data_IF_116919728100
#
_entry.id   IF_116919728100
#
_cell.length_a   1.000
_cell.length_b   1.000
_cell.length_c   1.000
_cell.angle_alpha   90.00
_cell.angle_beta   90.00
_cell.angle_gamma   90.00
#
_symmetry.space_group_name_H-M   'P 1'
#
loop_
_entity.id
_entity.type
_entity.pdbx_description
1 polymer ?
#
# COMPACT_ATOMS: atom_id res chain seq x y z
N UNK A 1 -5.14 -19.87 -11.70
CA UNK A 1 -4.09 -19.66 -12.62
C UNK A 1 -3.85 -21.11 -13.22
N UNK A 2 -2.99 -22.01 -12.40
CA UNK A 2 -2.38 -23.06 -12.76
C UNK A 2 -3.13 -23.78 -13.84
N UNK A 3 -4.70 -24.00 -12.59
CA UNK A 3 -5.77 -24.85 -13.87
C UNK A 3 -6.01 -24.40 -15.01
N UNK A 4 -6.34 -23.10 -15.12
CA UNK A 4 -6.80 -22.18 -16.67
C UNK A 4 -5.73 -22.39 -17.42
N UNK A 5 -4.30 -21.98 -17.11
CA UNK A 5 -3.23 -22.35 -18.16
C UNK A 5 -3.21 -23.97 -18.67
N UNK A 6 -3.47 -24.90 -17.89
CA UNK A 6 -3.47 -26.23 -18.53
C UNK A 6 -4.39 -26.64 -19.22
N UNK A 7 -5.61 -25.43 -19.24
CA UNK A 7 -6.10 -26.58 -20.39
C UNK A 7 -6.04 -25.08 -21.49
N UNK A 8 -5.81 -24.15 -21.38
CA UNK A 8 -5.86 -23.11 -22.33
C UNK A 8 -4.33 -22.89 -22.95
N UNK A 9 -3.11 -23.38 -21.86
CA UNK A 9 -1.99 -23.02 -22.52
C UNK A 9 -1.00 -23.99 -22.37
N UNK A 10 -1.12 -25.47 -22.11
CA UNK A 10 -0.15 -25.82 -20.94
C UNK A 10 0.96 -25.70 -21.29
N UNK A 11 1.81 -25.22 -22.52
CA UNK A 11 2.93 -25.05 -22.94
C UNK A 11 3.73 -23.77 -21.73
N UNK A 12 2.64 -22.97 -21.20
CA UNK A 12 3.26 -22.00 -19.85
C UNK A 12 3.47 -22.71 -19.11
N UNK A 13 2.91 -24.28 -18.74
CA UNK A 13 3.16 -24.58 -17.61
C UNK A 13 4.44 -24.49 -16.82
N UNK A 14 5.45 -25.01 -17.50
CA UNK A 14 6.84 -25.08 -17.20
C UNK A 14 7.70 -23.61 -16.50
N UNK A 15 7.23 -22.89 -16.89
CA UNK A 15 6.88 -21.25 -16.95
C UNK A 15 6.78 -20.64 -15.40
N UNK A 16 5.43 -21.34 -14.96
CA UNK A 16 4.42 -20.69 -14.16
C UNK A 16 5.21 -21.27 -12.76
N UNK A 17 5.59 -22.93 -13.02
CA UNK A 17 6.34 -23.71 -12.20
C UNK A 17 7.76 -23.23 -11.73
N UNK A 18 7.99 -22.66 -12.45
CA UNK A 18 9.99 -22.11 -12.16
C UNK A 18 9.49 -20.94 -11.48
N UNK A 19 8.55 -20.52 -11.91
CA UNK A 19 8.20 -18.86 -10.82
C UNK A 19 7.72 -19.28 -9.71
N UNK A 20 6.84 -20.22 -9.80
CA UNK A 20 6.17 -20.75 -8.03
C UNK A 20 7.38 -21.18 -7.53
N UNK A 21 8.28 -21.96 -7.54
CA UNK A 21 9.33 -22.44 -7.51
C UNK A 21 10.30 -21.19 -6.57
N UNK A 22 10.47 -20.43 -7.09
CA UNK A 22 11.18 -19.01 -6.82
C UNK A 22 10.45 -18.86 -5.59
N UNK A 23 8.96 -18.48 -5.96
CA UNK A 23 8.20 -17.56 -5.17
C UNK A 23 7.88 -18.56 -3.68
N UNK A 24 8.06 -19.49 -3.74
CA UNK A 24 7.83 -20.93 -2.62
C UNK A 24 9.25 -20.46 -1.82
N UNK A 25 10.28 -20.25 -2.38
CA UNK A 25 11.61 -20.39 -2.01
C UNK A 25 11.13 -19.74 -0.91
N UNK A 26 10.81 -18.16 -0.97
CA UNK A 26 11.31 -16.99 -0.41
C UNK A 26 9.54 -16.51 0.61
N UNK A 27 8.97 -16.81 0.32
CA UNK A 27 7.26 -16.77 0.37
C UNK A 27 7.20 -17.89 1.97
N UNK A 28 7.60 -19.34 1.98
CA UNK A 28 7.55 -20.08 2.61
C UNK A 28 6.31 -19.97 3.43
N UNK A 29 6.86 -19.85 5.29
CA UNK A 29 5.90 -19.50 6.28
C UNK A 29 5.49 -17.98 6.58
N UNK A 30 5.88 -16.88 5.18
CA UNK A 30 5.83 -15.52 5.62
C UNK A 30 4.16 -15.19 5.75
N UNK A 31 4.09 -14.86 7.17
CA UNK A 31 2.29 -14.48 6.79
C UNK A 31 2.33 -12.96 6.15
N UNK A 32 3.09 -11.96 6.33
CA UNK A 32 3.13 -10.56 5.64
C UNK A 32 4.03 -10.36 4.65
N UNK A 33 4.20 -9.17 4.13
CA UNK A 33 4.80 -8.74 3.11
C UNK A 33 6.47 -8.04 3.84
N UNK A 34 6.24 -8.21 5.32
CA UNK A 34 7.05 -7.24 6.18
C UNK A 34 7.99 -8.52 6.70
N UNK A 35 7.84 -10.06 6.91
CA UNK A 35 8.44 -11.13 6.91
C UNK A 35 8.97 -11.58 5.11
N UNK A 36 8.42 -11.10 4.29
CA UNK A 36 8.60 -11.60 2.81
C UNK A 36 9.71 -10.75 2.19
N UNK A 37 9.75 -9.70 1.73
CA UNK A 37 10.35 -8.71 2.03
C UNK A 37 12.14 -8.80 2.52
N UNK A 38 12.27 -8.62 3.59
CA UNK A 38 14.07 -9.56 3.73
C UNK A 38 14.64 -10.90 3.15
N UNK A 39 13.01 -11.94 2.98
CA UNK A 39 13.54 -13.04 2.50
C UNK A 39 13.93 -13.19 0.93
N UNK A 40 12.94 -12.26 0.24
CA UNK A 40 13.21 -11.34 -0.96
C UNK A 40 14.80 -11.43 -1.86
N UNK A 41 14.68 -10.07 -0.47
CA UNK A 41 16.38 -9.30 -0.22
C UNK A 41 17.78 -10.61 0.11
N UNK A 42 17.54 -11.38 0.19
CA UNK A 42 18.53 -12.68 0.47
C UNK A 42 18.78 -13.50 -0.51
N UNK A 43 17.51 -13.11 -1.74
CA UNK A 43 17.25 -14.21 -2.59
C UNK A 43 18.76 -13.66 -3.64
N UNK A 44 19.44 -14.68 -4.31
CA UNK A 44 20.89 -14.16 -5.23
C UNK A 44 20.07 -13.03 -5.91
N UNK A 45 21.07 -12.21 -6.79
CA UNK A 45 20.64 -11.40 -7.98
C UNK A 45 19.93 -12.30 -8.99
N UNK A 46 20.39 -13.55 -9.16
CA UNK A 46 20.52 -14.26 -10.09
C UNK A 46 19.02 -14.82 -10.17
N UNK A 47 18.52 -15.42 -9.08
CA UNK A 47 17.10 -15.81 -8.40
C UNK A 47 16.01 -14.64 -8.90
N UNK A 48 16.59 -13.34 -8.51
CA UNK A 48 15.57 -12.18 -8.34
C UNK A 48 15.50 -12.05 -9.82
N UNK A 49 16.82 -11.85 -10.69
CA UNK A 49 16.31 -11.80 -12.31
C UNK A 49 15.67 -13.11 -12.87
N UNK A 50 15.67 -13.81 -12.18
CA UNK A 50 14.93 -14.76 -13.18
C UNK A 50 13.34 -15.20 -12.58
N UNK A 51 12.89 -14.78 -11.63
CA UNK A 51 11.70 -13.96 -10.98
C UNK A 51 11.60 -13.40 -12.04
N UNK A 52 11.76 -12.06 -12.01
CA UNK A 52 11.33 -10.71 -12.57
C UNK A 52 11.10 -11.41 -14.22
N UNK A 53 12.45 -11.61 -14.69
CA UNK A 53 11.93 -12.25 -16.05
C UNK A 53 11.05 -13.43 -16.55
N UNK A 54 10.62 -14.25 -16.08
CA UNK A 54 9.86 -15.06 -15.60
C UNK A 54 8.24 -14.71 -15.46
N UNK A 55 8.05 -13.71 -14.42
CA UNK A 55 6.89 -13.25 -14.44
C UNK A 55 6.57 -11.94 -15.97
N UNK A 56 7.41 -11.40 -16.56
CA UNK A 56 7.11 -10.66 -17.33
C UNK A 56 6.88 -11.32 -18.78
N UNK A 57 7.67 -12.70 -18.80
CA UNK A 57 7.56 -13.74 -20.10
C UNK A 57 6.08 -14.13 -19.86
N UNK A 58 5.65 -14.50 -18.67
CA UNK A 58 4.37 -15.21 -18.55
C UNK A 58 3.50 -14.16 -18.71
N UNK A 59 3.21 -12.91 -18.27
CA UNK A 59 2.29 -11.49 -18.57
C UNK A 59 2.09 -11.60 -20.01
N UNK A 60 3.17 -11.68 -20.81
CA UNK A 60 3.24 -11.32 -22.17
C UNK A 60 2.41 -12.69 -22.72
N UNK A 61 2.55 -13.97 -22.30
CA UNK A 61 2.14 -15.12 -22.79
C UNK A 61 0.88 -15.20 -22.22
N UNK A 62 0.41 -14.88 -21.77
CA UNK A 62 -1.24 -14.86 -20.81
C UNK A 62 -1.73 -13.88 -22.18
N UNK A 63 -1.51 -13.37 -22.30
CA UNK A 63 -2.13 -11.46 -23.23
C UNK A 63 -2.15 -12.13 -24.60
N UNK A 64 -0.86 -12.92 -25.18
CA UNK A 64 -0.81 -13.54 -26.53
C UNK A 64 -2.04 -14.29 -26.66
N UNK A 65 -2.35 -15.24 -25.45
CA UNK A 65 -3.05 -16.24 -25.51
C UNK A 65 -4.37 -15.81 -25.24
N UNK A 66 -4.79 -14.66 -25.06
CA UNK A 66 -6.30 -13.67 -25.06
C UNK A 66 -7.65 -14.83 -25.43
N UNK A 67 -7.34 -14.90 -27.01
CA UNK A 67 -8.52 -15.31 -28.03
C UNK A 67 -8.58 -16.85 -27.39
N UNK A 68 -7.57 -17.63 -27.18
CA UNK A 68 -7.89 -18.98 -27.23
C UNK A 68 -7.99 -19.06 -25.28
N UNK A 69 -7.71 -18.34 -24.48
CA UNK A 69 -8.53 -18.11 -22.71
C UNK A 69 -9.96 -17.89 -22.91
N UNK A 70 -9.93 -16.89 -23.94
CA UNK A 70 -11.94 -16.40 -23.77
C UNK A 70 -12.75 -17.32 -24.64
N UNK A 71 -12.27 -17.98 -25.51
CA UNK A 71 -12.78 -18.60 -26.75
C UNK A 71 -13.15 -20.25 -25.52
N UNK A 72 -12.27 -20.80 -24.79
CA UNK A 72 -12.29 -21.70 -23.87
C UNK A 72 -13.14 -21.04 -22.44
N UNK A 73 -12.29 -20.61 -21.55
CA UNK A 73 -13.25 -19.88 -20.42
C UNK A 73 -13.72 -18.78 -20.02
N UNK A 74 -13.98 -17.95 -21.17
CA UNK A 74 -14.90 -16.68 -21.33
C UNK A 74 -13.48 -15.64 -20.64
N UNK A 75 -14.04 -14.63 -21.30
CA UNK A 75 -13.67 -13.22 -20.54
C UNK A 75 -12.78 -12.87 -19.27
N UNK A 76 -14.26 -13.35 -18.32
CA UNK A 76 -13.98 -13.21 -17.20
C UNK A 76 -13.04 -13.58 -16.37
N UNK A 77 -12.77 -15.55 -16.42
CA UNK A 77 -11.47 -15.94 -16.13
C UNK A 77 -10.12 -15.19 -16.81
N UNK A 78 -10.08 -14.93 -18.24
CA UNK A 78 -8.87 -14.34 -18.20
C UNK A 78 -8.83 -12.91 -17.64
N UNK A 79 -9.46 -12.35 -17.32
CA UNK A 79 -9.28 -10.81 -16.78
C UNK A 79 -8.45 -11.31 -15.07
N UNK A 80 -9.25 -12.03 -14.60
CA UNK A 80 -9.01 -12.99 -13.41
C UNK A 80 -7.19 -12.88 -13.53
N UNK A 81 -6.50 -13.87 -14.54
CA UNK A 81 -5.65 -14.77 -14.52
C UNK A 81 -4.25 -13.64 -15.08
N UNK A 82 -4.87 -12.77 -16.05
CA UNK A 82 -3.91 -11.99 -16.35
C UNK A 82 -3.81 -10.54 -14.95
N UNK A 83 -5.06 -10.32 -14.40
CA UNK A 83 -4.62 -9.75 -13.11
C UNK A 83 -4.12 -9.85 -12.50
N UNK A 84 -3.45 -11.11 -11.50
CA UNK A 84 -3.37 -11.82 -10.91
C UNK A 84 -1.50 -12.11 -10.98
N UNK A 85 -1.42 -12.32 -12.78
CA UNK A 85 0.25 -12.52 -13.13
C UNK A 85 0.80 -10.90 -12.89
N UNK A 86 0.37 -9.88 -13.34
CA UNK A 86 0.12 -8.12 -13.01
C UNK A 86 0.58 -8.07 -11.38
N UNK A 87 -0.16 -8.39 -10.51
CA UNK A 87 -0.45 -8.57 -9.53
C UNK A 87 1.25 -9.22 -8.91
N UNK A 88 1.78 -9.72 -9.60
CA UNK A 88 2.58 -10.55 -8.76
C UNK A 88 4.03 -10.42 -9.59
N UNK A 89 3.83 -9.27 -10.66
CA UNK A 89 5.05 -8.55 -11.70
C UNK A 89 4.82 -7.48 -10.71
N UNK A 90 3.99 -6.49 -10.14
CA UNK A 90 3.72 -5.37 -9.41
C UNK A 90 4.54 -5.81 -7.60
N UNK A 91 4.51 -6.82 -7.26
CA UNK A 91 4.47 -7.48 -5.88
C UNK A 91 6.21 -8.24 -6.11
N UNK A 92 6.97 -8.59 -6.76
CA UNK A 92 8.17 -8.55 -7.23
C UNK A 92 9.29 -7.53 -7.14
N UNK A 93 8.61 -6.44 -8.52
CA UNK A 93 8.97 -4.78 -8.37
C UNK A 93 8.99 -4.14 -6.83
N UNK A 94 7.84 -4.41 -5.73
CA UNK A 94 7.68 -3.64 -4.55
C UNK A 94 8.76 -4.11 -3.55
N UNK A 95 9.03 -5.56 -3.66
CA UNK A 95 9.84 -5.64 -2.81
C UNK A 95 11.54 -5.65 -3.42
N UNK A 96 12.18 -5.46 -4.44
CA UNK A 96 12.99 -4.31 -4.65
C UNK A 96 13.11 -3.08 -4.62
N UNK A 97 12.00 -2.52 -4.72
CA UNK A 97 11.74 -1.27 -4.88
C UNK A 97 11.96 -1.11 -2.68
N UNK A 98 11.15 -1.50 -2.10
CA UNK A 98 11.87 -1.82 -0.57
C UNK A 98 12.88 -2.16 0.00
N UNK A 99 13.37 -3.36 -0.66
CA UNK A 99 15.01 -3.31 -0.56
C UNK A 99 16.19 -2.28 -1.02
N UNK A 100 15.52 -1.57 -2.12
CA UNK A 100 16.28 -0.35 -1.88
C UNK A 100 15.93 1.03 -1.27
N UNK A 101 15.25 1.02 -1.00
CA UNK A 101 14.94 2.12 0.32
C UNK A 101 15.44 1.97 1.50
N UNK A 102 15.38 0.54 1.88
CA UNK A 102 16.14 0.47 3.48
C UNK A 102 17.84 0.41 3.22
N UNK A 103 18.31 0.05 2.03
CA UNK A 103 19.23 -0.06 1.55
C UNK A 103 19.60 1.89 1.31
N UNK A 104 18.96 2.89 1.31
CA UNK A 104 19.45 3.72 1.26
C UNK A 104 19.59 4.13 -0.43
N UNK A 105 19.09 3.38 -1.21
CA UNK A 105 19.55 3.47 -2.61
C UNK A 105 18.12 3.80 -3.43
N UNK A 106 16.90 4.31 -2.75
CA UNK A 106 15.99 4.32 -2.91
C UNK A 106 15.73 5.30 -4.63
N UNK A 107 15.09 4.74 -5.29
CA UNK A 107 14.99 5.89 -6.90
C UNK A 107 13.40 6.69 -6.71
N UNK A 108 13.14 7.85 -6.95
CA UNK A 108 11.99 8.47 -6.97
C UNK A 108 11.28 7.29 -7.57
N UNK A 109 9.89 7.26 -7.50
CA UNK A 109 8.80 6.16 -8.22
C UNK A 109 8.92 5.14 -8.32
N UNK A 110 9.99 4.07 -7.63
CA UNK A 110 9.60 2.63 -7.54
C UNK A 110 8.53 2.22 -6.87
N UNK A 111 8.16 2.87 -5.28
CA UNK A 111 7.02 2.52 -5.23
C UNK A 111 5.97 3.29 -5.89
N UNK A 112 5.99 4.16 -6.30
CA UNK A 112 4.97 4.10 -7.23
C UNK A 112 4.12 3.36 -8.22
N UNK A 113 4.83 2.31 -8.97
CA UNK A 113 4.18 1.05 -9.44
C UNK A 113 3.72 0.47 -8.84
N UNK A 114 3.52 0.23 -7.20
CA UNK A 114 2.70 -0.40 -6.36
C UNK A 114 1.49 0.38 -6.90
N UNK A 115 1.40 1.54 -6.67
CA UNK A 115 0.43 2.59 -6.19
C UNK A 115 -0.51 2.71 -7.11
N UNK A 116 0.35 3.23 -8.71
CA UNK A 116 -0.82 2.81 -9.58
C UNK A 116 -1.57 1.49 -10.05
N UNK A 117 -1.11 0.26 -9.60
CA UNK A 117 -1.31 -0.84 -9.91
C UNK A 117 -2.66 -0.89 -8.82
N UNK A 118 -2.57 -0.52 -7.30
CA UNK A 118 -3.82 -0.38 -6.47
C UNK A 118 -4.93 0.13 -7.15
N UNK A 119 -4.76 1.84 -7.48
CA UNK A 119 -5.48 2.77 -8.22
C UNK A 119 -6.35 1.95 -9.39
N UNK A 120 -5.52 1.42 -10.25
CA UNK A 120 -6.06 0.88 -11.37
C UNK A 120 -6.80 -0.61 -11.04
N UNK A 121 -6.48 -1.49 -10.05
CA UNK A 121 -7.13 -2.43 -9.36
C UNK A 121 -8.47 -1.74 -8.64
N UNK A 122 -8.91 -1.06 -8.17
CA UNK A 122 -10.13 -0.09 -7.74
C UNK A 122 -10.73 0.14 -9.01
N UNK A 123 -10.43 0.92 -9.96
CA UNK A 123 -11.25 1.01 -11.35
C UNK A 123 -11.31 0.06 -11.98
N UNK A 124 -10.77 -1.38 -11.92
CA UNK A 124 -11.00 -2.65 -12.40
C UNK A 124 -12.39 -2.74 -11.85
N UNK A 125 -12.98 -2.68 -10.95
CA UNK A 125 -14.11 -3.47 -9.65
C UNK A 125 -14.80 -2.00 -9.83
N UNK A 126 -14.59 -0.67 -10.40
CA UNK A 126 -15.49 0.05 -10.69
C UNK A 126 -16.45 -0.10 -11.94
N UNK A 127 -15.26 -0.27 -12.90
CA UNK A 127 -15.58 -0.87 -14.36
C UNK A 127 -16.93 -1.82 -14.32
N UNK A 128 -16.42 -2.90 -13.41
CA UNK A 128 -17.11 -4.06 -13.27
C UNK A 128 -18.86 -3.93 -12.43
N UNK A 129 -18.61 -2.65 -11.37
CA UNK A 129 -19.78 -2.67 -10.48
C UNK A 129 -21.16 -2.19 -11.27
N UNK A 130 -22.60 -2.42 -10.37
CA UNK A 130 -23.36 -1.85 -11.19
C UNK A 130 -23.30 -0.44 -11.88
N UNK A 131 -24.32 0.29 -11.88
CA UNK A 131 -24.84 1.37 -12.11
C UNK A 131 -24.97 1.90 -10.86
N UNK A 132 -24.22 3.04 -9.79
CA UNK A 132 -24.98 3.99 -8.92
C UNK A 132 -24.12 3.10 -7.75
N UNK A 133 -23.56 1.66 -7.68
CA UNK A 133 -22.85 0.98 -6.81
C UNK A 133 -21.24 1.98 -6.64
N UNK A 134 -21.18 2.10 -5.38
CA UNK A 134 -20.33 2.81 -4.90
C UNK A 134 -18.80 2.24 -4.06
N UNK A 135 -17.39 2.24 -4.36
CA UNK A 135 -16.33 1.63 -3.62
C UNK A 135 -15.56 2.20 -2.10
N UNK A 136 -16.10 1.41 -1.04
CA UNK A 136 -14.93 2.41 -0.16
C UNK A 136 -13.45 1.07 0.36
N UNK A 137 -12.39 2.09 -0.02
CA UNK A 137 -11.51 1.37 0.15
C UNK A 137 -10.46 1.85 1.19
N UNK A 138 -10.48 0.69 1.97
CA UNK A 138 -9.31 0.83 3.31
C UNK A 138 -7.96 0.72 3.66
N UNK A 139 -7.31 1.74 3.09
CA UNK A 139 -5.89 1.60 2.97
C UNK A 139 -4.90 2.79 4.17
N UNK A 140 -3.99 2.91 4.14
CA UNK A 140 -3.15 3.93 4.72
C UNK A 140 -3.35 5.33 4.14
N UNK A 141 -3.42 5.97 4.94
CA UNK A 141 -3.10 7.63 4.75
C UNK A 141 -2.06 8.05 3.63
N UNK A 142 -1.05 7.29 3.70
CA UNK A 142 -0.21 7.08 2.47
C UNK A 142 -0.99 6.71 0.99
N UNK A 143 -1.59 6.35 0.96
CA UNK A 143 -2.19 5.46 0.07
C UNK A 143 -3.17 6.31 -0.37
N UNK A 144 -3.89 6.85 0.20
CA UNK A 144 -5.40 7.31 -0.09
C UNK A 144 -5.10 9.09 -0.34
N UNK A 145 -3.93 9.39 -0.09
CA UNK A 145 -3.71 10.73 -0.19
C UNK A 145 -3.70 11.48 -1.68
N UNK A 146 -4.59 12.62 -1.51
CA UNK A 146 -4.66 12.82 -3.23
C UNK A 146 -3.31 13.82 -3.93
N UNK A 147 -2.12 14.12 -2.91
CA UNK A 147 -0.55 14.45 -3.64
C UNK A 147 0.42 13.47 -3.24
N UNK A 148 1.71 13.89 -3.80
CA UNK A 148 2.33 13.28 -3.43
C UNK A 148 2.88 13.16 -2.17
N UNK A 149 3.52 11.66 -1.91
CA UNK A 149 4.24 11.48 -0.38
C UNK A 149 5.18 11.80 -0.16
N UNK A 150 5.93 12.81 0.33
CA UNK A 150 7.16 13.01 0.52
C UNK A 150 7.63 12.83 2.32
N UNK A 151 8.28 12.59 2.27
CA UNK A 151 9.04 12.59 4.13
C UNK A 151 10.87 13.05 3.84
N UNK A 152 10.87 14.11 4.86
CA UNK A 152 11.71 14.48 5.04
C UNK A 152 11.99 15.80 3.36
N UNK A 153 11.03 15.87 2.74
CA UNK A 153 11.65 16.56 1.44
C UNK A 153 11.81 15.93 0.64
N UNK A 154 11.94 14.64 0.20
CA UNK A 154 12.35 13.28 -0.48
C UNK A 154 10.89 12.73 -1.04
N UNK A 155 10.49 13.09 -2.30
CA UNK A 155 9.44 12.17 -3.21
C UNK A 155 9.68 10.76 -2.87
N UNK A 156 8.73 10.49 -2.13
CA UNK A 156 8.78 8.73 -1.71
C UNK A 156 7.80 8.00 -2.55
N UNK A 157 6.48 8.52 -3.26
CA UNK A 157 5.35 8.00 -3.83
C UNK A 157 4.52 9.09 -4.75
N UNK A 158 4.15 8.62 -5.40
CA UNK A 158 2.63 9.26 -6.35
C UNK A 158 1.99 8.22 -5.66
N UNK A 159 0.90 8.30 -4.79
CA UNK A 159 0.14 7.77 -4.12
C UNK A 159 -1.24 7.20 -4.61
N UNK A 160 -1.56 6.09 -4.79
CA UNK A 160 -2.93 5.51 -5.24
C UNK A 160 -4.38 6.34 -5.68
N UNK A 161 -4.06 7.17 -4.34
CA UNK A 161 -5.05 8.51 -4.46
C UNK A 161 -5.48 9.34 -5.30
N UNK A 162 -3.76 10.00 -5.38
CA UNK A 162 -3.26 10.56 -6.64
C UNK A 162 -3.83 10.38 -7.98
N UNK A 163 -3.82 8.74 -7.67
CA UNK A 163 -3.75 8.19 -9.77
C UNK A 163 -5.55 8.36 -9.97
N UNK A 164 -5.79 7.88 -8.74
CA UNK A 164 -7.89 7.84 -8.45
C UNK A 164 -8.07 9.14 -8.89
N UNK A 165 -7.55 10.16 -7.54
CA UNK A 165 -8.19 11.89 -8.05
C UNK A 165 -8.02 12.24 -9.37
N UNK A 166 -6.79 11.71 -10.13
CA UNK A 166 -6.33 12.10 -11.29
C UNK A 166 -7.74 11.40 -12.43
N UNK A 167 -8.13 10.31 -12.18
CA UNK A 167 -8.64 9.30 -12.83
C UNK A 167 -10.56 9.67 -13.12
N UNK A 168 -10.90 9.85 -11.43
CA UNK A 168 -11.96 10.07 -10.94
C UNK A 168 -12.49 11.54 -10.87
N UNK A 169 -11.40 12.53 -10.75
CA UNK A 169 -12.10 13.77 -10.64
C UNK A 169 -12.67 13.91 -9.21
N UNK A 170 -13.94 14.44 -9.12
CA UNK A 170 -14.44 14.85 -8.13
C UNK A 170 -15.39 13.55 -7.10
N UNK A 171 -15.55 12.76 -7.89
CA UNK A 171 -16.10 11.26 -8.03
C UNK A 171 -14.84 10.36 -6.88
N UNK A 172 -14.04 11.06 -6.92
CA UNK A 172 -13.00 9.90 -5.47
C UNK A 172 -12.61 11.40 -4.50
N UNK A 173 -12.98 10.57 -3.38
CA UNK A 173 -13.19 11.12 -1.95
C UNK A 173 -12.04 10.10 -1.29
N UNK A 174 -11.37 11.36 -0.73
CA UNK A 174 -10.04 10.74 0.09
C UNK A 174 -10.62 11.34 1.81
N UNK A 175 -10.61 9.97 2.82
CA UNK A 175 -10.94 10.46 4.03
C UNK A 175 -9.64 9.76 4.98
N UNK A 176 -9.17 11.32 5.54
CA UNK A 176 -7.72 10.66 6.43
C UNK A 176 -8.41 10.29 7.79
N UNK A 177 -7.42 9.20 8.29
CA UNK A 177 -8.04 8.75 9.70
C UNK A 177 -7.13 9.08 10.48
N UNK A 178 -7.10 9.41 11.92
CA UNK A 178 -6.36 10.36 12.93
C UNK A 178 -6.62 9.74 13.84
N UNK A 179 -5.58 10.13 15.12
CA UNK A 179 -6.14 10.04 16.49
C UNK A 179 -5.51 11.32 17.14
N UNK A 180 -5.55 11.66 18.70
CA UNK A 180 -5.60 12.33 19.46
C UNK A 180 -4.44 11.70 20.97
N UNK A 181 -4.58 10.65 20.65
CA UNK A 181 -3.91 9.53 21.88
C UNK A 181 -2.39 9.88 21.77
N UNK A 182 -1.80 10.02 23.03
CA UNK A 182 -0.89 9.76 23.22
C UNK A 182 0.25 8.57 23.21
N UNK A 183 -0.36 7.72 22.80
CA UNK A 183 0.20 6.10 22.14
C UNK A 183 -0.18 5.90 21.08
N UNK A 184 0.16 4.66 20.42
CA UNK A 184 0.01 4.02 19.34
C UNK A 184 0.70 2.38 19.48
N UNK A 185 -0.30 1.55 19.36
CA UNK A 185 0.77 0.43 18.31
C UNK A 185 1.15 0.38 17.36
N UNK A 186 2.61 -0.14 17.94
CA UNK A 186 3.48 0.29 16.47
C UNK A 186 3.96 -1.12 16.01
N UNK A 187 5.05 -0.81 14.68
CA UNK A 187 5.13 -2.27 14.45
C UNK A 187 6.78 -1.99 14.78
N UNK A 188 7.86 -2.77 15.13
CA UNK A 188 9.00 -2.89 15.86
C UNK A 188 9.28 -4.06 15.18
N UNK A 189 10.56 -4.16 14.02
CA UNK A 189 11.24 -4.86 13.24
C UNK A 189 12.64 -5.31 14.47
N UNK A 190 12.80 -6.40 14.58
CA UNK A 190 13.81 -6.85 15.28
C UNK A 190 15.20 -6.40 14.71
N UNK A 191 15.92 -5.16 15.03
CA UNK A 191 16.71 -4.89 14.05
C UNK A 191 18.45 -4.76 14.85
N UNK A 192 18.19 -5.93 16.29
CA UNK A 192 19.50 -6.30 17.14
C UNK A 192 20.04 -6.94 16.32
N UNK A 193 20.82 -7.23 15.39
CA UNK A 193 22.12 -7.23 14.48
C UNK A 193 22.63 -8.46 14.86
N UNK A 194 21.52 -9.91 15.47
CA UNK A 194 21.66 -11.38 15.81
C UNK A 194 20.47 -11.83 14.46
N UNK A 195 21.00 -12.87 13.69
CA UNK A 195 20.75 -13.21 12.24
C UNK A 195 19.45 -12.77 11.59
N UNK A 196 19.39 -11.92 11.17
CA UNK A 196 18.35 -11.10 9.95
C UNK A 196 17.16 -12.48 10.12
N UNK A 197 15.97 -12.29 10.61
CA UNK A 197 14.46 -13.15 10.86
C UNK A 197 14.46 -14.11 11.81
N UNK A 198 14.69 -14.01 12.57
CA UNK A 198 14.88 -15.04 13.42
C UNK A 198 14.60 -14.76 14.68
N UNK A 199 13.43 -14.04 15.26
CA UNK A 199 12.31 -14.64 16.56
C UNK A 199 11.44 -13.57 16.68
N UNK A 200 10.75 -12.64 15.91
CA UNK A 200 9.40 -12.07 16.60
C UNK A 200 8.17 -13.30 17.05
N UNK A 201 8.51 -14.24 16.89
CA UNK A 201 7.51 -15.57 17.22
C UNK A 201 6.01 -15.74 15.94
N UNK A 202 6.05 -14.21 15.81
CA UNK A 202 4.60 -14.24 14.96
C UNK A 202 4.06 -14.53 13.80
N UNK A 203 5.59 -14.57 12.77
CA UNK A 203 5.00 -15.21 11.44
C UNK A 203 5.30 -14.07 10.59
N UNK A 204 4.86 -13.01 11.05
CA UNK A 204 4.50 -11.74 10.17
C UNK A 204 5.99 -10.49 10.44
N UNK A 205 7.10 -10.79 10.97
CA UNK A 205 7.89 -10.20 11.12
C UNK A 205 8.01 -8.96 11.45
N UNK A 206 7.84 -8.58 12.52
CA UNK A 206 7.33 -7.71 13.36
C UNK A 206 6.84 -8.28 14.88
N UNK A 207 6.71 -7.49 15.87
CA UNK A 207 6.08 -7.39 16.82
C UNK A 207 5.54 -5.79 16.68
N UNK A 208 4.18 -5.82 17.81
CA UNK A 208 3.40 -4.56 18.41
C UNK A 208 4.27 -4.12 19.96
N UNK A 209 4.63 -3.08 19.95
CA UNK A 209 4.87 -2.46 20.63
C UNK A 209 3.91 -1.47 20.82
N UNK A 210 3.57 -0.64 22.38
CA UNK A 210 3.13 0.35 22.66
C UNK A 210 3.99 1.41 22.89
N UNK A 211 3.68 2.47 21.85
CA UNK A 211 4.45 3.11 21.77
C UNK A 211 4.19 5.25 21.98
N UNK A 212 4.70 5.65 22.79
CA UNK A 212 4.42 6.77 22.88
C UNK A 212 4.53 8.18 21.83
N UNK A 213 4.03 8.61 21.54
CA UNK A 213 3.95 9.16 20.62
C UNK A 213 5.20 11.12 20.96
N UNK A 214 5.38 11.40 20.16
CA UNK A 214 5.96 13.23 20.62
C UNK A 214 4.60 14.07 19.98
N UNK A 215 4.72 14.88 20.82
CA UNK A 215 3.78 15.88 20.52
C UNK A 215 3.55 16.36 18.50
N UNK A 216 2.43 16.38 18.50
CA UNK A 216 2.09 16.23 16.84
C UNK A 216 2.94 17.85 16.19
N UNK A 217 3.08 18.81 17.19
CA UNK A 217 2.94 20.53 16.64
C UNK A 217 2.50 21.34 16.22
N UNK A 218 2.61 22.51 16.62
CA UNK A 218 1.41 23.84 15.94
C UNK A 218 1.30 23.08 14.16
N UNK A 219 0.14 23.33 14.11
CA UNK A 219 -0.81 23.18 12.33
C UNK A 219 -0.92 22.19 12.36
N UNK A 220 -0.70 21.22 12.75
CA UNK A 220 -1.42 19.47 12.76
C UNK A 220 -2.84 19.82 13.34
N UNK A 221 -3.18 18.75 12.84
CA UNK A 221 -5.22 18.28 13.16
C UNK A 221 -5.06 17.67 14.29
N UNK A 222 -4.28 17.09 15.03
CA UNK A 222 -4.38 17.08 16.57
C UNK A 222 -4.23 17.93 17.52
N UNK A 223 -3.45 18.80 16.73
CA UNK A 223 -3.19 20.20 18.06
C UNK A 223 -4.22 20.82 17.76
N UNK A 224 -4.51 21.13 16.63
CA UNK A 224 -5.60 21.84 16.37
C UNK A 224 -7.34 21.58 17.21
N UNK A 225 -7.20 20.06 17.35
CA UNK A 225 -8.52 19.59 17.58
C UNK A 225 -8.46 19.65 19.28
N UNK A 226 -7.11 19.95 20.03
CA UNK A 226 -6.79 19.79 21.48
C UNK A 226 -7.27 21.60 21.53
N UNK A 227 -6.63 22.17 21.28
CA UNK A 227 -6.43 23.33 21.16
C UNK A 227 -7.95 23.86 21.03
N UNK A 228 -8.86 23.49 20.46
CA UNK A 228 -10.55 23.50 20.60
C UNK A 228 -11.18 22.93 21.67
N UNK A 229 -10.51 21.84 22.36
CA UNK A 229 -11.34 20.76 23.74
C UNK A 229 -12.02 19.82 22.53
N UNK A 230 -11.14 19.20 21.70
CA UNK A 230 -12.52 18.59 21.03
C UNK A 230 -11.37 16.81 21.01
N UNK A 231 -9.91 16.94 21.83
CA UNK A 231 -9.26 15.83 21.97
C UNK A 231 -9.58 14.51 22.42
N UNK A 232 -10.62 14.82 23.07
CA UNK A 232 -11.43 13.36 24.08
C UNK A 232 -12.51 12.91 22.54
N UNK A 233 -12.84 13.99 22.20
CA UNK A 233 -14.07 13.26 21.19
C UNK A 233 -13.78 12.51 20.01
N UNK A 234 -14.84 11.54 19.29
CA UNK A 234 -14.60 11.59 17.77
C UNK A 234 -15.34 12.46 16.79
N UNK A 235 -14.66 12.83 15.79
CA UNK A 235 -14.36 14.02 15.03
C UNK A 235 -14.57 13.98 13.23
N UNK A 236 -15.44 14.41 12.66
CA UNK A 236 -14.98 14.25 11.23
C UNK A 236 -15.23 15.94 10.84
N UNK A 237 -14.12 16.36 10.43
CA UNK A 237 -13.79 17.55 9.65
C UNK A 237 -13.24 17.70 8.47
N UNK A 238 -14.80 18.59 8.08
CA UNK A 238 -14.61 18.71 6.49
C UNK A 238 -13.87 19.66 5.84
N UNK A 239 -12.70 19.32 5.14
CA UNK A 239 -11.39 20.10 4.96
C UNK A 239 -11.76 20.64 3.43
N UNK A 240 -12.61 20.26 2.53
CA UNK A 240 -13.22 21.44 1.73
C UNK A 240 -13.36 22.84 1.68
N UNK A 241 -13.43 22.93 2.84
CA UNK A 241 -13.77 24.42 3.39
C UNK A 241 -12.34 24.83 3.92
N UNK A 242 -11.77 24.26 4.40
CA UNK A 242 -10.91 24.84 5.23
C UNK A 242 -10.39 25.95 5.18
N UNK A 243 -10.39 27.07 6.53
CA UNK A 243 -9.62 28.44 6.17
C UNK A 243 -8.35 28.10 6.19
N UNK A 244 -7.78 29.42 5.05
CA UNK A 244 -6.28 30.01 5.03
C UNK A 244 -5.76 30.98 5.86
N UNK A 245 -4.29 31.28 6.18
CA UNK A 245 -3.40 32.24 6.49
C UNK A 245 -3.88 33.34 5.59
N UNK A 246 -3.40 34.40 6.52
CA UNK A 246 -4.01 35.85 4.63
C UNK A 246 -3.19 36.21 3.64
N UNK A 247 -1.93 34.94 3.84
CA UNK A 247 -0.95 34.62 2.57
C UNK A 247 -1.37 33.28 1.68
N UNK A 248 -3.07 32.93 1.42
CA UNK A 248 -3.66 31.69 1.23
C UNK A 248 -2.60 30.15 1.51
N UNK A 249 -2.00 30.79 2.37
CA UNK A 249 -1.74 29.11 3.05
C UNK A 249 -2.68 28.27 3.51
N UNK A 250 -2.77 26.60 3.77
CA UNK A 250 -3.24 26.12 4.14
C UNK A 250 -3.04 25.99 5.77
N UNK A 251 -3.77 26.19 6.57
CA UNK A 251 -3.38 26.45 8.17
C UNK A 251 -3.42 24.95 8.96
N UNK A 252 -4.10 23.91 8.43
CA UNK A 252 -3.63 22.26 8.60
C UNK A 252 -2.32 22.09 8.10
N UNK A 253 -0.84 21.80 8.06
CA UNK A 253 -0.18 21.38 7.29
C UNK A 253 0.77 20.37 8.20
N UNK A 254 0.27 19.32 9.11
CA UNK A 254 0.91 18.25 9.33
C UNK A 254 -0.70 17.39 10.24
N UNK A 255 0.14 15.99 10.15
CA UNK A 255 -1.34 14.67 10.20
C UNK A 255 -0.31 13.61 10.75
N UNK A 256 -0.72 13.02 11.70
CA UNK A 256 -0.31 11.99 11.96
C UNK A 256 -0.35 10.67 10.98
N UNK A 257 1.08 9.85 11.30
CA UNK A 257 0.93 9.14 10.33
C UNK A 257 1.64 8.05 11.34
N UNK A 258 1.00 6.90 11.37
CA UNK A 258 1.80 5.88 12.68
C UNK A 258 2.04 6.57 13.70
N UNK A 259 3.43 6.01 14.06
CA UNK A 259 4.40 7.27 15.18
C UNK A 259 4.51 8.54 14.79
N UNK A 260 4.90 8.93 13.12
CA UNK A 260 5.28 9.69 12.91
C UNK A 260 3.86 10.91 12.73
N UNK A 261 4.88 12.42 12.03
CA UNK A 261 4.23 12.97 11.57
C UNK A 261 4.13 13.48 10.40
N UNK A 262 3.44 13.58 9.14
CA UNK A 262 3.83 13.75 7.73
C UNK A 262 3.55 15.32 8.04
N UNK A 263 3.96 15.98 7.09
CA UNK A 263 4.38 17.33 6.54
C UNK A 263 3.62 17.47 5.50
N UNK A 264 2.47 18.00 4.97
CA UNK A 264 1.76 18.77 4.09
C UNK A 264 0.51 19.71 3.61
N UNK A 265 -0.09 19.75 3.10
CA UNK A 265 -1.39 20.52 3.05
C UNK A 265 -2.10 19.50 3.60
N UNK A 266 -3.09 19.57 4.42
CA UNK A 266 -3.77 18.37 4.96
C UNK A 266 -4.74 18.61 4.16
N UNK A 267 -5.59 19.67 3.69
CA UNK A 267 -6.69 19.63 2.79
C UNK A 267 -6.52 19.98 1.02
N UNK A 268 -4.85 20.09 0.83
CA UNK A 268 -5.25 19.50 -0.55
C UNK A 268 -4.87 18.15 -0.10
N UNK A 269 -4.74 17.37 0.27
CA UNK A 269 -4.21 15.82 0.15
C UNK A 269 -5.57 15.03 0.62
N UNK A 270 -6.58 15.56 1.30
CA UNK A 270 -8.04 14.97 1.66
C UNK A 270 -9.18 15.73 1.85
N UNK A 271 -10.13 15.27 1.57
CA UNK A 271 -11.72 15.89 1.76
C UNK A 271 -12.21 15.97 2.87
N UNK A 272 -12.05 15.00 4.08
CA UNK A 272 -12.18 15.42 5.45
C UNK A 272 -10.83 13.98 6.14
N UNK A 273 -11.12 14.64 7.23
CA UNK A 273 -10.36 13.73 8.50
C UNK A 273 -11.67 13.27 9.25
N UNK A 274 -11.33 12.23 10.09
CA UNK A 274 -11.69 11.63 10.94
C UNK A 274 -10.90 11.36 12.13
N UNK A 275 -11.01 12.19 12.90
CA UNK A 275 -10.31 11.82 14.43
C UNK A 275 -10.93 11.07 15.25
N UNK A 276 -10.10 10.08 16.06
CA UNK A 276 -10.69 9.68 17.11
C UNK A 276 -9.52 9.80 18.69
N UNK A 277 -10.47 9.62 19.56
CA UNK A 277 -9.25 9.79 20.88
C UNK A 277 -8.55 9.12 21.26
N UNK A 278 -8.41 7.60 20.93
CA UNK A 278 -7.62 6.61 21.14
C UNK A 278 -7.39 5.20 19.77
N UNK A 279 -6.23 5.03 19.96
CA UNK A 279 -5.81 3.56 19.56
C UNK A 279 -5.54 2.77 19.61
N UNK A 280 -6.12 2.00 19.91
CA UNK A 280 -5.50 0.11 20.41
C UNK A 280 -5.28 -0.90 19.39
N UNK A 281 -4.67 -2.14 19.77
CA UNK A 281 -4.59 -3.08 18.90
C UNK A 281 -5.99 -3.53 18.46
N UNK A 282 -6.33 -4.36 17.36
CA UNK A 282 -7.69 -5.09 17.26
C UNK A 282 -7.21 -6.63 17.33
N UNK A 283 -8.30 -6.66 18.31
CA UNK A 283 -8.35 -7.98 19.48
C UNK A 283 -8.70 -8.92 18.68
N UNK A 284 -9.21 -8.86 17.40
CA UNK A 284 -9.24 -10.02 16.63
C UNK A 284 -7.80 -10.44 15.74
N UNK A 285 -6.77 -9.79 15.87
CA UNK A 285 -5.59 -10.40 15.56
C UNK A 285 -4.31 -10.59 16.59
N UNK A 286 -3.80 -11.63 16.37
CA UNK A 286 -3.78 -12.25 17.39
C UNK A 286 -1.50 -11.72 17.37
N UNK A 287 -1.27 -11.24 16.97
CA UNK A 287 0.18 -10.99 16.78
C UNK A 287 0.51 -9.51 17.37
#
# INVERSE_FOLDING_TARGET
MARSLREVDPEALPLLESVLEISDGFLGDAASGAAAAPAWAALGTAAQDALTAGLARLLLRVRAAEPLHVACRGRRDFDVVRRGVEAACHTDHMFRAMNSLLSGRTSPMDLSVREIFMAESVRWHLERAAPHERLVVMAHNNHIQQTAVEFDGVLTALPMGQHLRLALGEDYRALALTHTDDHVPEMSVDTDGTEAGTDSGSGVGFTLVDTRLADPGSGSVEAALGAAGLGDEATLTDLRRSPAHAQGQPLLRRIRTQSAVQSLSVPEAFDAVLSVPTVTRDGAVPF
#
